data_IF_542355851034
#
_entry.id   IF_542355851034
#
_cell.length_a   1.000
_cell.length_b   1.000
_cell.length_c   1.000
_cell.angle_alpha   90.00
_cell.angle_beta   90.00
_cell.angle_gamma   90.00
#
_symmetry.space_group_name_H-M   'P 1'
#
loop_
_entity.id
_entity.type
_entity.pdbx_description
1 polymer ?
#
# COMPACT_ATOMS: atom_id res chain seq x y z
N UNK A 1 7.06 -12.17 3.70
CA UNK A 1 5.99 -11.44 4.16
C UNK A 1 6.39 -11.32 5.49
N UNK A 2 6.44 -10.15 6.19
CA UNK A 2 6.29 -9.85 7.42
C UNK A 2 5.38 -9.15 7.91
N UNK A 3 4.40 -9.82 9.25
CA UNK A 3 3.42 -8.71 9.27
C UNK A 3 3.68 -8.08 10.30
N UNK A 4 3.92 -6.59 10.62
CA UNK A 4 3.72 -4.86 11.20
C UNK A 4 2.06 -4.87 11.78
N UNK A 5 1.93 -5.18 13.36
CA UNK A 5 0.88 -5.48 13.67
C UNK A 5 0.93 -4.72 14.81
N UNK A 6 -0.22 -4.18 15.64
CA UNK A 6 -0.60 -3.95 16.59
C UNK A 6 -0.97 -4.16 17.83
N UNK A 7 -1.18 -5.77 17.63
CA UNK A 7 -0.83 -6.86 18.35
C UNK A 7 0.01 -7.72 17.80
N UNK A 8 0.59 -8.48 19.17
CA UNK A 8 2.00 -9.70 19.21
C UNK A 8 3.21 -9.52 18.51
N UNK A 9 3.87 -9.20 19.27
CA UNK A 9 5.41 -9.90 18.94
C UNK A 9 5.11 -11.50 19.01
N UNK A 10 5.19 -12.50 18.01
CA UNK A 10 5.37 -13.88 18.27
C UNK A 10 4.95 -14.58 16.57
N UNK A 11 4.86 -15.77 16.50
CA UNK A 11 4.39 -16.62 15.54
C UNK A 11 3.34 -15.97 14.78
N UNK A 12 3.46 -16.04 13.53
CA UNK A 12 2.56 -15.54 12.64
C UNK A 12 1.47 -16.79 11.93
N UNK A 13 1.57 -17.87 12.22
CA UNK A 13 0.64 -18.52 11.91
C UNK A 13 -0.65 -18.75 13.47
N UNK A 14 0.08 -18.09 14.57
CA UNK A 14 -1.15 -17.98 15.49
C UNK A 14 -1.73 -16.50 15.26
N UNK A 15 -0.85 -15.67 15.04
CA UNK A 15 -1.65 -14.41 15.03
C UNK A 15 -2.56 -14.83 13.61
N UNK A 16 -2.75 -15.48 12.43
CA UNK A 16 -3.28 -15.40 11.31
C UNK A 16 -4.34 -16.57 11.44
N UNK A 17 -4.52 -17.61 12.96
CA UNK A 17 -5.01 -18.41 13.13
C UNK A 17 -4.77 -19.65 12.08
N UNK A 18 -4.02 -19.96 11.72
CA UNK A 18 -3.35 -20.60 10.60
C UNK A 18 -1.93 -21.56 11.51
N UNK A 19 -1.73 -23.06 10.23
CA UNK A 19 -0.49 -23.51 10.89
C UNK A 19 0.57 -22.89 10.99
N UNK A 20 1.51 -23.43 11.75
CA UNK A 20 3.38 -22.33 11.84
C UNK A 20 3.67 -22.58 10.76
N UNK A 21 4.20 -21.60 10.21
CA UNK A 21 4.70 -20.85 8.91
C UNK A 21 6.56 -20.61 8.66
N UNK A 22 7.03 -20.68 10.49
CA UNK A 22 8.29 -20.13 10.81
C UNK A 22 8.61 -18.47 9.97
N UNK A 23 7.62 -17.88 9.83
CA UNK A 23 7.67 -16.62 10.08
C UNK A 23 7.63 -15.87 11.25
N UNK A 24 8.05 -14.94 11.77
CA UNK A 24 7.80 -13.71 12.73
C UNK A 24 7.30 -12.44 12.44
N UNK A 25 6.29 -12.38 13.39
CA UNK A 25 6.25 -11.03 13.29
C UNK A 25 6.81 -10.18 14.33
N UNK A 26 6.89 -8.76 13.73
CA UNK A 26 7.65 -7.92 14.31
C UNK A 26 7.20 -6.35 14.40
N UNK A 27 7.52 -5.42 15.19
CA UNK A 27 7.09 -4.21 15.15
C UNK A 27 7.96 -3.09 14.69
N UNK A 28 9.46 -3.72 15.02
CA UNK A 28 11.02 -3.16 14.41
C UNK A 28 10.83 -2.78 12.68
N UNK A 29 10.72 -1.63 12.71
CA UNK A 29 10.95 -1.54 10.77
C UNK A 29 12.26 -2.12 10.22
N UNK A 30 13.41 -1.12 11.59
CA UNK A 30 14.73 -1.86 10.92
C UNK A 30 14.92 -3.55 10.35
N UNK A 31 14.36 -4.17 10.87
CA UNK A 31 14.08 -5.65 11.51
C UNK A 31 13.88 -5.88 10.00
N UNK A 32 12.36 -5.23 9.56
CA UNK A 32 11.50 -5.22 8.49
C UNK A 32 12.41 -4.87 6.81
N UNK A 33 13.30 -3.95 7.30
CA UNK A 33 14.05 -3.46 6.01
C UNK A 33 15.74 -4.09 5.58
N UNK A 34 15.72 -5.04 6.63
CA UNK A 34 16.88 -5.53 6.58
C UNK A 34 16.47 -6.83 5.74
N UNK A 35 15.29 -7.44 6.15
CA UNK A 35 14.72 -8.44 4.94
C UNK A 35 15.05 -8.70 3.77
N UNK A 36 15.60 -9.70 3.07
CA UNK A 36 15.67 -9.66 1.65
C UNK A 36 14.02 -10.21 0.96
N UNK A 37 13.23 -9.25 1.01
CA UNK A 37 11.98 -9.14 0.39
C UNK A 37 11.52 -8.25 -0.28
N UNK A 38 11.25 -9.17 -1.94
CA UNK A 38 10.82 -8.36 -3.23
C UNK A 38 9.48 -6.97 -3.12
N UNK A 39 8.17 -7.53 -1.94
CA UNK A 39 7.56 -6.93 -2.30
C UNK A 39 7.10 -7.14 -0.64
N UNK A 40 6.09 -5.77 0.00
CA UNK A 40 5.57 -5.50 1.27
C UNK A 40 4.07 -5.12 0.89
N UNK A 41 3.50 -5.83 1.82
CA UNK A 41 2.13 -5.25 1.71
C UNK A 41 1.77 -4.54 2.75
N UNK A 42 1.58 -3.26 2.38
CA UNK A 42 0.98 -2.04 3.55
C UNK A 42 -0.38 -2.31 3.76
N UNK A 43 -0.61 -3.01 4.25
CA UNK A 43 -2.07 -3.18 5.53
C UNK A 43 -1.92 -2.24 6.59
N UNK A 44 -1.98 -1.08 6.97
CA UNK A 44 -1.81 -0.83 8.57
C UNK A 44 -3.73 0.27 8.56
N UNK A 45 -3.57 0.29 9.71
CA UNK A 45 -5.26 0.75 9.90
C UNK A 45 -4.78 2.28 9.48
N UNK A 46 -6.32 2.57 8.76
CA UNK A 46 -6.43 3.89 8.19
C UNK A 46 -6.29 5.08 8.98
N UNK A 47 -5.68 6.10 9.23
CA UNK A 47 -5.71 6.53 10.55
C UNK A 47 -5.48 8.62 9.99
N UNK A 48 -6.33 9.58 9.75
CA UNK A 48 -6.17 11.22 9.53
C UNK A 48 -4.32 10.99 10.26
N UNK A 49 -3.74 12.17 9.56
CA UNK A 49 -4.52 13.08 8.49
C UNK A 49 -3.77 11.52 7.32
N UNK A 50 -4.27 11.98 5.71
CA UNK A 50 -4.00 11.32 5.10
C UNK A 50 -2.42 11.20 5.06
N UNK A 51 -1.31 10.56 4.66
CA UNK A 51 0.25 10.18 4.73
C UNK A 51 0.65 10.06 5.89
N UNK A 52 -0.05 10.01 6.99
CA UNK A 52 0.16 9.62 8.41
C UNK A 52 1.31 8.15 7.97
N UNK A 53 1.32 7.33 7.15
CA UNK A 53 2.35 5.90 6.78
C UNK A 53 3.40 6.58 6.12
N UNK A 54 3.58 8.15 5.42
CA UNK A 54 4.33 7.96 4.61
C UNK A 54 5.99 7.97 4.84
N UNK A 55 6.49 8.00 5.93
CA UNK A 55 7.80 7.72 6.02
C UNK A 55 8.35 6.65 6.59
N UNK A 56 7.22 5.71 7.07
CA UNK A 56 7.46 4.05 6.17
C UNK A 56 7.52 3.62 5.16
N UNK A 57 6.18 4.58 4.23
CA UNK A 57 6.70 3.56 3.17
C UNK A 57 8.27 4.37 2.26
N UNK A 58 8.23 5.75 2.67
CA UNK A 58 9.94 6.44 1.75
C UNK A 58 10.79 5.71 1.87
N UNK A 59 10.61 4.92 3.40
CA UNK A 59 11.78 3.79 4.14
C UNK A 59 11.56 2.74 3.26
N UNK A 60 10.51 2.11 3.37
CA UNK A 60 10.06 0.68 2.25
C UNK A 60 10.98 0.82 0.72
N UNK A 61 10.97 1.86 -0.04
CA UNK A 61 10.66 2.16 -0.97
C UNK A 61 12.48 2.51 -1.32
N UNK A 62 12.61 3.55 -0.32
CA UNK A 62 14.50 3.37 -0.84
C UNK A 62 15.29 2.56 -0.50
N UNK A 63 14.88 1.80 0.11
CA UNK A 63 15.46 0.00 0.77
C UNK A 63 15.29 -0.98 -0.55
N UNK A 64 14.80 -0.46 -1.62
CA UNK A 64 14.46 -1.35 -3.04
C UNK A 64 13.57 -2.44 -2.80
N UNK A 65 11.97 -1.95 -1.67
CA UNK A 65 11.36 -2.79 -1.93
C UNK A 65 9.77 -2.35 -2.34
N UNK A 66 9.35 -3.11 -3.40
CA UNK A 66 8.26 -2.58 -3.78
C UNK A 66 6.97 -2.40 -2.57
N UNK A 67 6.01 -1.14 -2.99
CA UNK A 67 5.28 -1.78 -1.74
C UNK A 67 3.64 -1.47 -2.26
N UNK A 68 2.64 -2.20 -1.98
CA UNK A 68 1.59 -2.13 -2.75
C UNK A 68 0.51 -1.88 -1.15
N UNK A 69 -0.30 -0.89 -0.96
CA UNK A 69 -0.91 -0.48 -0.42
C UNK A 69 -1.96 -0.10 -0.21
N UNK A 70 -3.02 -0.47 1.21
CA UNK A 70 -4.36 -0.25 0.88
C UNK A 70 -4.82 1.11 1.80
N UNK A 71 -3.97 2.43 1.51
CA UNK A 71 -4.10 3.12 2.40
C UNK A 71 -4.14 4.68 1.56
N UNK A 72 -4.75 4.58 0.26
CA UNK A 72 -5.18 5.72 -0.35
C UNK A 72 -3.30 5.96 -0.72
N UNK A 73 -3.34 5.33 -1.85
CA UNK A 73 -2.44 5.88 -2.67
C UNK A 73 -2.19 5.84 -4.53
N UNK A 74 -4.00 6.11 -4.42
CA UNK A 74 -3.79 5.90 -5.77
C UNK A 74 -4.39 6.60 -6.58
N UNK A 75 -3.84 7.92 -6.23
CA UNK A 75 -3.84 9.09 -6.74
C UNK A 75 -3.09 10.20 -6.48
N UNK A 76 -2.39 10.16 -7.20
CA UNK A 76 -0.91 10.81 -7.22
C UNK A 76 -1.25 12.72 -7.50
N UNK A 77 -2.31 12.74 -8.64
CA UNK A 77 -2.59 14.03 -8.50
C UNK A 77 -3.26 15.28 -7.71
N UNK A 78 -3.61 14.45 -6.56
CA UNK A 78 -4.42 15.10 -5.59
C UNK A 78 -3.10 15.45 -4.24
N UNK A 79 -1.91 14.93 -4.43
CA UNK A 79 -0.84 15.14 -3.53
C UNK A 79 0.05 16.71 -3.44
N UNK A 80 0.57 16.89 -2.71
CA UNK A 80 1.25 17.81 -3.03
C UNK A 80 2.32 17.65 -3.60
N UNK A 81 3.29 18.56 -4.00
CA UNK A 81 4.48 18.16 -5.32
C UNK A 81 5.48 18.48 -4.06
N UNK A 82 5.73 18.25 -3.04
CA UNK A 82 6.67 18.12 -2.13
C UNK A 82 6.42 16.24 -1.86
N UNK A 83 5.05 16.09 -1.57
CA UNK A 83 4.69 14.98 -1.66
C UNK A 83 5.27 14.00 -2.48
N UNK A 84 4.75 14.00 -3.64
CA UNK A 84 4.66 13.23 -5.20
C UNK A 84 6.48 13.10 -5.02
N UNK A 85 7.42 14.61 -4.50
CA UNK A 85 8.90 14.32 -5.31
C UNK A 85 9.21 13.40 -4.41
N UNK A 86 8.63 13.58 -2.78
CA UNK A 86 9.44 12.60 -1.56
C UNK A 86 9.67 11.17 -1.72
N UNK A 87 8.19 10.63 -2.97
CA UNK A 87 8.10 9.38 -2.93
C UNK A 87 8.44 8.77 -4.28
N UNK A 88 8.34 9.85 -5.27
CA UNK A 88 8.93 9.49 -6.30
C UNK A 88 11.00 9.05 -6.20
N UNK A 89 11.24 10.49 -5.84
CA UNK A 89 12.74 10.31 -5.00
C UNK A 89 13.12 9.14 -3.88
N UNK A 90 12.16 8.30 -3.48
CA UNK A 90 12.59 6.81 -2.88
C UNK A 90 12.20 5.85 -3.58
N UNK A 91 11.25 5.85 -4.60
CA UNK A 91 10.77 4.83 -5.48
C UNK A 91 12.32 4.69 -6.41
N UNK A 92 12.78 6.04 -7.13
CA UNK A 92 14.14 5.95 -7.85
C UNK A 92 15.14 5.54 -7.23
N UNK A 93 15.49 6.12 -5.60
CA UNK A 93 16.71 5.49 -4.99
C UNK A 93 17.24 4.00 -5.05
N UNK A 94 15.64 3.44 -4.22
CA UNK A 94 15.42 1.94 -4.26
C UNK A 94 15.25 1.27 -5.79
N UNK A 95 15.73 1.57 -6.81
CA UNK A 95 14.31 1.06 -7.46
C UNK A 95 13.35 0.43 -7.80
N UNK A 96 12.48 0.87 -6.92
CA UNK A 96 11.22 0.37 -6.45
C UNK A 96 9.78 1.04 -6.82
N UNK A 97 8.65 -0.02 -6.83
CA UNK A 97 7.44 0.86 -7.06
C UNK A 97 6.31 0.69 -6.11
N UNK A 98 5.83 1.96 -5.85
CA UNK A 98 4.39 1.76 -5.40
C UNK A 98 3.31 1.68 -5.83
N UNK A 99 2.50 1.07 -5.08
CA UNK A 99 1.09 0.77 -5.82
C UNK A 99 -0.20 1.32 -5.07
N UNK A 100 -0.89 2.22 -4.56
CA UNK A 100 -2.26 2.22 -4.16
C UNK A 100 -3.14 0.93 -4.71
N UNK A 101 -3.61 0.33 -3.50
CA UNK A 101 -4.36 -0.85 -3.47
C UNK A 101 -5.84 -0.85 -2.99
N UNK A 102 -6.63 -1.03 -3.38
CA UNK A 102 -8.10 -1.15 -2.63
C UNK A 102 -9.40 -1.57 -3.25
N UNK A 103 -10.17 -2.00 -2.66
CA UNK A 103 -11.94 -1.53 -2.89
C UNK A 103 -12.24 -0.40 -3.44
N UNK A 104 -12.16 0.63 -2.29
CA UNK A 104 -12.18 1.99 -2.52
C UNK A 104 -11.86 2.32 -1.85
N UNK A 105 -10.27 3.62 -2.33
CA UNK A 105 -10.05 3.97 -4.05
C UNK A 105 -9.36 2.54 -3.97
N UNK A 106 -9.85 2.30 -6.12
CA UNK A 106 -8.10 1.63 -6.31
C UNK A 106 -9.26 0.52 -7.28
N UNK A 107 -10.49 0.20 -6.98
CA UNK A 107 -11.07 -1.00 -7.81
C UNK A 107 -12.41 -0.31 -8.24
N UNK A 108 -13.18 -0.51 -7.57
CA UNK A 108 -14.74 -0.35 -7.89
C UNK A 108 -14.79 1.07 -8.69
N UNK A 109 -14.43 2.51 -7.58
CA UNK A 109 -14.73 3.71 -9.28
C UNK A 109 -13.97 3.94 -9.71
N UNK A 110 -12.74 3.47 -10.05
CA UNK A 110 -11.44 3.47 -10.45
C UNK A 110 -11.43 2.53 -11.67
N UNK A 111 -11.43 1.36 -11.60
CA UNK A 111 -10.59 0.32 -12.46
C UNK A 111 -12.37 -0.08 -13.05
N UNK A 112 -13.22 -0.49 -12.32
CA UNK A 112 -14.76 -1.11 -13.14
C UNK A 112 -14.91 -0.16 -13.69
N UNK A 113 -15.21 1.37 -13.12
CA UNK A 113 -16.18 2.35 -13.62
C UNK A 113 -15.58 2.56 -14.90
N UNK A 114 -14.30 2.86 -15.30
CA UNK A 114 -13.24 3.36 -16.47
C UNK A 114 -13.08 1.59 -17.42
N UNK A 115 -13.44 0.16 -17.04
CA UNK A 115 -13.63 -0.60 -17.76
C UNK A 115 -15.03 -0.78 -18.75
N UNK A 116 -16.14 -0.51 -17.46
CA UNK A 116 -17.28 -0.60 -17.91
C UNK A 116 -17.61 0.95 -18.76
N UNK A 117 -17.04 1.94 -19.04
CA UNK A 117 -17.24 3.20 -19.66
C UNK A 117 -16.66 2.53 -21.00
N UNK A 118 -16.05 1.67 -21.50
CA UNK A 118 -15.12 1.58 -22.57
C UNK A 118 -15.91 1.04 -23.53
N UNK A 119 -17.06 -0.17 -23.24
CA UNK A 119 -17.85 -0.43 -23.81
C UNK A 119 -19.30 0.73 -24.69
N UNK A 120 -19.16 2.05 -23.70
CA UNK A 120 -20.17 2.57 -23.79
C UNK A 120 -20.23 3.48 -25.38
N UNK A 121 -20.99 4.12 -26.30
CA UNK A 121 -20.70 4.60 -27.19
C UNK A 121 -20.61 6.12 -27.07
N UNK A 122 -21.18 6.35 -26.05
CA UNK A 122 -21.07 8.04 -25.32
C UNK A 122 -22.02 7.54 -24.40
N UNK A 123 -21.22 8.76 -23.06
CA UNK A 123 -21.21 9.01 -21.86
C UNK A 123 -21.60 10.08 -21.29
N UNK A 124 -23.19 10.12 -20.72
CA UNK A 124 -23.78 11.32 -19.95
C UNK A 124 -23.55 11.29 -18.54
N UNK A 125 -23.32 10.58 -18.02
CA UNK A 125 -23.07 9.93 -16.15
C UNK A 125 -22.23 8.82 -15.83
N UNK A 126 -21.41 8.73 -14.85
CA UNK A 126 -21.20 7.90 -14.10
C UNK A 126 -21.74 8.25 -13.02
N UNK A 127 -22.52 6.75 -12.27
CA UNK A 127 -22.66 6.70 -10.89
C UNK A 127 -22.66 5.84 -10.20
N UNK A 128 -21.85 5.99 -8.93
CA UNK A 128 -21.69 4.72 -8.14
C UNK A 128 -22.34 4.42 -6.77
N UNK A 129 -23.18 3.39 -6.52
CA UNK A 129 -24.10 3.53 -5.94
C UNK A 129 -23.13 2.99 -4.35
N UNK A 130 -23.09 3.39 -3.47
CA UNK A 130 -22.19 2.33 -2.01
C UNK A 130 -23.53 2.48 -1.20
#
# INVERSE_FOLDING_TARGET
MVVQGVKGVGRRGDIARRAPTGVLATRDLDAILALDADVVIHAARLAPPYGSHDAEILALLASGKNVISINGYSDPASWSDERAAALEAACKKGGATLMGAGLNPGFAAEQLAAVASGVCSELDAIEAVS
#
